data_IF_174006997397
#
_entry.id   IF_174006997397
#
_cell.length_a   1.000
_cell.length_b   1.000
_cell.length_c   1.000
_cell.angle_alpha   90.00
_cell.angle_beta   90.00
_cell.angle_gamma   90.00
#
_symmetry.space_group_name_H-M   'P 1'
#
loop_
_entity.id
_entity.type
_entity.pdbx_description
1 polymer ?
#
# COMPACT_ATOMS: atom_id res chain seq x y z
N UNK A 1 -6.46 -2.50 -46.59
CA UNK A 1 -7.75 -1.76 -45.83
C UNK A 1 -7.53 -1.85 -45.08
N UNK A 2 -7.27 -0.41 -44.26
CA UNK A 2 -7.44 -0.04 -42.84
C UNK A 2 -8.14 0.91 -42.42
N UNK A 3 -9.32 -0.06 -41.20
CA UNK A 3 -9.97 1.06 -40.61
C UNK A 3 -9.68 1.20 -39.57
N UNK A 4 -9.42 2.29 -39.25
CA UNK A 4 -8.91 3.36 -38.67
C UNK A 4 -10.08 3.84 -37.62
N UNK A 5 -10.37 3.37 -36.42
CA UNK A 5 -11.60 3.72 -35.55
C UNK A 5 -11.15 4.19 -34.49
N UNK A 6 -11.79 5.88 -34.70
CA UNK A 6 -11.64 6.80 -33.90
C UNK A 6 -12.63 6.43 -32.85
N UNK A 7 -11.74 6.39 -31.51
CA UNK A 7 -12.37 6.34 -29.96
C UNK A 7 -12.68 7.86 -29.79
N UNK A 8 -14.29 8.20 -29.71
CA UNK A 8 -13.99 9.20 -29.22
C UNK A 8 -14.65 9.07 -27.42
N UNK A 9 -13.49 9.61 -26.80
CA UNK A 9 -13.65 9.82 -25.45
C UNK A 9 -14.57 10.97 -24.70
N UNK A 10 -15.80 10.51 -24.04
CA UNK A 10 -16.77 10.70 -23.45
C UNK A 10 -16.21 10.85 -22.01
N UNK A 11 -15.65 12.07 -21.67
CA UNK A 11 -15.45 12.18 -20.26
C UNK A 11 -17.01 12.44 -19.64
N UNK A 12 -17.47 11.62 -18.81
CA UNK A 12 -18.91 11.83 -17.97
C UNK A 12 -17.77 12.35 -16.34
N UNK A 13 -18.44 13.68 -16.59
CA UNK A 13 -17.90 14.23 -15.31
C UNK A 13 -19.37 13.80 -14.15
N UNK A 14 -18.65 12.88 -13.17
CA UNK A 14 -19.38 12.09 -12.54
C UNK A 14 -19.42 12.98 -11.17
N UNK A 15 -20.61 13.80 -10.83
CA UNK A 15 -20.27 15.00 -10.03
C UNK A 15 -20.56 13.86 -8.12
N UNK A 16 -19.38 13.94 -8.06
CA UNK A 16 -19.65 12.85 -6.46
C UNK A 16 -19.85 14.09 -5.45
N UNK A 17 -20.96 13.69 -4.57
CA UNK A 17 -21.47 14.61 -3.27
C UNK A 17 -20.20 14.85 -2.38
N UNK A 18 -20.17 15.51 -1.93
CA UNK A 18 -19.02 16.36 -0.54
C UNK A 18 -19.68 14.88 0.18
N UNK A 19 -18.74 14.10 0.44
CA UNK A 19 -19.06 12.76 1.50
C UNK A 19 -17.84 13.96 2.52
N UNK A 20 -18.41 13.89 4.02
CA UNK A 20 -17.95 14.57 4.92
C UNK A 20 -17.49 13.89 6.07
N UNK A 21 -15.93 13.34 5.45
CA UNK A 21 -14.82 13.02 6.11
C UNK A 21 -14.62 13.15 7.89
N UNK A 22 -15.11 12.55 8.59
CA UNK A 22 -14.17 13.19 9.98
C UNK A 22 -13.28 12.71 10.13
N UNK A 23 -12.20 12.71 9.90
CA UNK A 23 -10.55 12.47 9.64
C UNK A 23 -9.99 11.75 11.38
N UNK A 24 -10.63 10.39 11.51
CA UNK A 24 -10.34 9.12 12.26
C UNK A 24 -8.61 9.73 12.67
N UNK A 25 -8.07 9.50 13.84
CA UNK A 25 -6.97 9.04 13.97
C UNK A 25 -6.49 7.74 13.90
N UNK A 26 -5.83 7.96 13.32
CA UNK A 26 -5.23 6.31 13.45
C UNK A 26 -3.52 6.32 13.84
N UNK A 27 -3.21 4.97 14.55
CA UNK A 27 -1.87 4.83 14.98
C UNK A 27 -1.07 4.84 13.49
N UNK A 28 0.08 5.13 13.65
CA UNK A 28 1.38 4.49 12.41
C UNK A 28 0.82 4.68 11.07
N UNK A 29 0.40 6.29 10.90
CA UNK A 29 -0.22 6.51 9.32
C UNK A 29 1.14 6.23 8.18
N UNK A 30 2.54 6.15 8.86
CA UNK A 30 3.64 5.12 7.40
C UNK A 30 2.99 4.35 6.81
N UNK A 31 2.43 3.57 7.51
CA UNK A 31 1.48 2.38 6.81
C UNK A 31 1.21 2.61 5.60
N UNK A 32 0.60 3.92 5.29
CA UNK A 32 -0.74 4.53 4.56
C UNK A 32 0.04 5.58 3.58
N UNK A 33 1.45 5.40 3.82
CA UNK A 33 2.80 5.88 2.53
C UNK A 33 3.05 4.84 1.54
N UNK A 34 2.60 5.20 0.18
CA UNK A 34 2.73 4.46 -0.80
C UNK A 34 4.41 4.56 -1.42
N UNK A 35 4.90 3.21 -1.09
CA UNK A 35 6.14 2.92 -1.33
C UNK A 35 6.74 3.16 -2.91
N UNK A 36 6.27 2.79 -3.51
CA UNK A 36 6.97 2.93 -5.29
C UNK A 36 6.46 3.98 -6.24
N UNK A 37 7.48 4.36 -6.93
CA UNK A 37 7.23 5.60 -7.55
C UNK A 37 6.02 5.08 -9.09
N UNK A 38 6.14 4.02 -9.06
CA UNK A 38 5.11 3.97 -10.28
C UNK A 38 3.46 4.36 -9.77
N UNK A 39 3.51 3.81 -8.64
CA UNK A 39 1.78 3.89 -8.41
C UNK A 39 1.71 5.19 -7.52
N UNK A 40 2.77 5.75 -6.86
CA UNK A 40 2.87 7.01 -6.40
C UNK A 40 2.53 8.22 -7.66
N UNK A 41 3.22 8.22 -8.85
CA UNK A 41 3.06 8.68 -10.26
C UNK A 41 2.02 8.91 -10.43
N UNK A 42 0.63 7.60 -10.33
CA UNK A 42 -0.07 7.58 -10.61
C UNK A 42 -1.56 8.34 -10.12
N UNK A 43 -0.90 8.98 -9.34
CA UNK A 43 -2.34 9.12 -8.23
C UNK A 43 -2.46 8.34 -7.07
N UNK A 44 -1.83 7.17 -6.70
CA UNK A 44 -1.57 6.09 -5.73
C UNK A 44 -2.80 5.27 -6.26
N UNK A 45 -2.72 5.02 -7.89
CA UNK A 45 -3.46 3.90 -8.10
C UNK A 45 -2.67 2.76 -8.27
N UNK A 46 -2.98 1.49 -7.63
CA UNK A 46 -2.30 0.37 -7.56
C UNK A 46 -3.07 -1.08 -7.61
N UNK A 47 -4.26 -0.67 -6.75
CA UNK A 47 -5.00 -1.89 -6.58
C UNK A 47 -5.51 -3.26 -7.67
N UNK A 48 -5.68 -2.61 -9.06
CA UNK A 48 -5.87 -3.39 -10.02
C UNK A 48 -5.18 -3.57 -10.91
N UNK A 49 -3.55 -2.61 -10.74
CA UNK A 49 -2.74 -2.81 -11.90
C UNK A 49 -1.73 -3.64 -10.64
N UNK A 50 -1.43 -4.33 -9.73
CA UNK A 50 -0.86 -4.82 -8.44
C UNK A 50 -0.37 -6.05 -9.75
N UNK A 51 0.81 -5.91 -10.44
CA UNK A 51 1.35 -6.90 -11.47
C UNK A 51 3.00 -6.57 -11.38
N UNK A 52 3.75 -6.58 -10.33
CA UNK A 52 4.82 -6.77 -9.85
C UNK A 52 5.47 -6.73 -8.66
N UNK A 53 6.48 -6.75 -8.08
CA UNK A 53 6.29 -7.35 -6.34
C UNK A 53 5.97 -5.91 -5.22
N UNK A 54 5.16 -4.69 -5.99
CA UNK A 54 5.05 -3.96 -4.79
C UNK A 54 3.46 -4.73 -5.27
N UNK A 55 3.11 -5.46 -5.73
CA UNK A 55 1.37 -5.70 -5.41
C UNK A 55 1.64 -6.06 -3.70
N UNK A 56 2.27 -6.40 -3.21
CA UNK A 56 2.36 -6.53 -1.32
C UNK A 56 1.87 -5.49 -1.13
N UNK A 57 2.21 -4.24 -1.29
CA UNK A 57 1.38 -2.97 -0.52
C UNK A 57 0.25 -2.64 -1.29
N UNK A 58 -0.02 -2.54 -2.31
CA UNK A 58 -1.62 -2.33 -2.76
C UNK A 58 -2.58 -3.31 -3.19
N UNK A 59 -1.73 -5.00 -3.59
CA UNK A 59 -2.88 -6.00 -3.31
C UNK A 59 -2.30 -7.14 -3.44
N UNK A 60 -2.11 -7.91 -2.17
CA UNK A 60 -1.21 -9.20 -2.09
C UNK A 60 -1.97 -10.59 -3.49
N UNK A 61 -3.35 -10.33 -3.87
CA UNK A 61 -3.83 -11.36 -4.92
C UNK A 61 -3.30 -11.10 -6.30
N UNK A 62 -2.76 -9.75 -6.34
CA UNK A 62 -1.61 -9.54 -7.85
C UNK A 62 -0.30 -10.59 -7.70
N UNK A 63 0.37 -11.12 -6.41
CA UNK A 63 0.95 -11.87 -5.94
C UNK A 63 0.79 -13.32 -6.86
N UNK A 64 -0.20 -13.87 -7.02
CA UNK A 64 -0.37 -14.65 -7.71
C UNK A 64 -0.33 -14.95 -9.54
N UNK A 65 0.14 -13.78 -9.97
CA UNK A 65 0.14 -13.84 -11.40
C UNK A 65 1.67 -13.63 -11.39
N UNK A 66 2.47 -13.67 -10.57
CA UNK A 66 4.21 -13.08 -10.83
C UNK A 66 4.63 -14.46 -10.70
N UNK A 67 5.32 -14.75 -11.92
CA UNK A 67 6.04 -16.00 -12.29
C UNK A 67 7.69 -15.59 -11.64
N UNK A 68 8.20 -14.67 -11.74
CA UNK A 68 9.92 -14.32 -11.64
C UNK A 68 10.37 -13.97 -9.97
N UNK A 69 11.41 -14.78 -9.84
CA UNK A 69 12.28 -13.22 -8.83
C UNK A 69 12.36 -11.91 -9.48
N UNK A 70 11.51 -11.06 -8.09
CA UNK A 70 11.93 -9.35 -8.22
C UNK A 70 12.18 -8.88 -6.66
N UNK A 71 12.77 -8.14 -6.91
CA UNK A 71 13.59 -7.27 -5.90
C UNK A 71 12.79 -6.15 -6.40
N UNK A 72 12.43 -4.83 -5.20
CA UNK A 72 12.20 -3.21 -5.26
C UNK A 72 12.78 -3.07 -3.66
N UNK A 73 13.26 -1.46 -4.42
CA UNK A 73 13.77 -0.32 -3.65
C UNK A 73 13.20 0.82 -3.61
N UNK A 74 13.01 1.35 -2.24
CA UNK A 74 12.60 2.98 -3.10
C UNK A 74 13.00 3.42 -1.78
N UNK A 75 13.40 5.21 -2.05
CA UNK A 75 13.61 5.65 -0.91
C UNK A 75 12.82 7.25 -0.90
N UNK A 76 12.45 7.64 -0.05
CA UNK A 76 12.31 9.39 -0.04
C UNK A 76 12.62 10.49 0.87
N UNK A 77 12.72 11.27 1.01
CA UNK A 77 13.14 12.07 2.24
C UNK A 77 11.85 13.00 1.95
N UNK A 78 11.14 12.64 3.59
CA UNK A 78 9.83 13.12 3.80
C UNK A 78 10.14 14.61 4.45
N UNK A 79 9.30 15.52 3.49
CA UNK A 79 9.36 16.97 4.39
C UNK A 79 10.94 17.62 4.21
N UNK A 80 11.59 17.98 3.27
CA UNK A 80 12.80 18.11 3.27
C UNK A 80 12.59 19.79 3.62
N UNK A 81 12.05 20.47 3.49
CA UNK A 81 11.83 21.76 3.47
C UNK A 81 12.12 22.22 5.02
N UNK A 82 11.67 21.11 5.96
CA UNK A 82 11.82 21.11 7.28
C UNK A 82 12.76 20.94 7.98
N UNK A 83 13.99 20.66 7.13
CA UNK A 83 15.20 20.38 7.38
C UNK A 83 15.16 19.09 8.84
N UNK A 84 14.28 18.32 8.90
CA UNK A 84 13.91 17.52 10.40
C UNK A 84 14.40 15.88 10.07
N UNK A 85 15.22 16.20 8.60
CA UNK A 85 16.22 14.72 8.66
C UNK A 85 15.02 13.35 8.38
N UNK A 86 13.95 13.70 8.29
CA UNK A 86 13.02 12.77 7.62
C UNK A 86 12.75 11.98 6.48
N UNK A 87 12.95 10.27 6.85
CA UNK A 87 12.98 9.75 5.42
C UNK A 87 11.99 8.49 5.49
N UNK A 88 11.74 8.03 4.11
CA UNK A 88 10.92 6.92 4.15
C UNK A 88 11.92 5.98 3.01
N UNK A 89 12.23 4.26 3.92
CA UNK A 89 13.07 3.47 3.46
C UNK A 89 11.64 2.42 2.72
N UNK A 90 12.31 1.62 1.64
CA UNK A 90 11.19 0.55 1.82
C UNK A 90 12.21 -0.81 0.32
N UNK A 91 11.83 -2.15 0.92
CA UNK A 91 12.76 -2.93 0.49
C UNK A 91 11.63 -3.98 0.25
N UNK A 92 11.30 -4.74 -1.07
CA UNK A 92 10.66 -5.93 -0.85
C UNK A 92 11.24 -7.05 -2.07
N UNK A 93 11.46 -8.05 -1.72
CA UNK A 93 11.45 -9.28 -2.75
C UNK A 93 10.58 -10.30 -2.64
N UNK A 94 10.51 -10.86 -3.83
CA UNK A 94 9.86 -12.42 -3.76
C UNK A 94 10.19 -12.50 -4.66
N UNK A 95 9.48 -14.44 -4.79
CA UNK A 95 10.13 -15.45 -5.67
C UNK A 95 8.28 -16.45 -6.15
N UNK A 96 8.24 -16.77 -6.68
CA UNK A 96 7.31 -17.55 -7.01
C UNK A 96 8.05 -18.99 -6.68
N UNK A 97 7.23 -20.12 -6.30
CA UNK A 97 7.63 -21.60 -5.61
C UNK A 97 6.79 -22.70 -6.33
N UNK A 98 7.02 -22.94 -7.13
CA UNK A 98 6.43 -24.26 -7.62
C UNK A 98 5.58 -25.47 -7.05
N UNK A 99 6.15 -25.29 -5.59
CA UNK A 99 5.90 -26.40 -4.63
C UNK A 99 4.70 -25.77 -3.93
N UNK A 100 4.39 -24.59 -3.83
CA UNK A 100 2.72 -23.84 -3.59
C UNK A 100 2.08 -23.40 -4.06
N UNK A 101 2.62 -23.66 -6.18
CA UNK A 101 1.70 -22.86 -6.36
C UNK A 101 1.34 -21.29 -6.69
N UNK A 102 2.07 -20.98 -6.05
CA UNK A 102 2.18 -19.34 -5.50
C UNK A 102 3.56 -18.45 -5.60
N UNK A 103 3.27 -17.30 -5.17
CA UNK A 103 4.78 -16.38 -4.89
C UNK A 103 5.10 -16.22 -3.12
N UNK A 104 5.70 -15.83 -2.53
CA UNK A 104 6.17 -15.78 -1.76
C UNK A 104 6.94 -14.86 -1.78
N UNK A 105 6.82 -13.45 -1.02
CA UNK A 105 7.20 -12.16 -0.61
C UNK A 105 7.64 -11.81 0.53
N UNK A 106 8.29 -10.92 0.56
CA UNK A 106 8.83 -10.27 2.15
C UNK A 106 9.01 -8.91 1.43
N UNK A 107 8.58 -7.78 3.06
CA UNK A 107 8.94 -6.18 2.70
C UNK A 107 9.47 -5.90 4.36
N UNK A 108 10.29 -5.08 4.01
CA UNK A 108 10.44 -3.93 5.00
C UNK A 108 9.86 -2.22 4.74
N UNK A 109 9.46 -1.83 5.51
CA UNK A 109 9.25 -0.53 5.65
C UNK A 109 9.97 0.46 6.77
N UNK A 110 11.21 1.63 6.17
CA UNK A 110 11.18 2.43 7.17
C UNK A 110 10.64 3.64 7.30
N UNK A 111 10.28 4.51 8.50
CA UNK A 111 10.09 5.93 8.65
C UNK A 111 11.17 6.18 9.67
N UNK A 112 11.75 7.12 9.12
CA UNK A 112 12.40 8.00 10.54
C UNK A 112 11.82 9.47 10.22
N UNK A 113 11.22 9.45 11.88
CA UNK A 113 10.82 10.78 12.00
C UNK A 113 11.75 12.21 12.62
N UNK A 114 13.14 11.64 12.20
CA UNK A 114 14.00 12.76 12.79
C UNK A 114 14.35 12.70 14.33
N UNK A 115 15.14 13.65 14.76
CA UNK A 115 15.47 13.86 16.05
C UNK A 115 15.17 15.19 16.38
N UNK A 116 14.61 15.07 18.13
CA UNK A 116 13.59 15.66 18.56
C UNK A 116 14.49 16.34 19.74
N UNK A 117 13.99 17.62 20.28
CA UNK A 117 14.96 17.88 21.93
C UNK A 117 13.95 17.64 22.63
N UNK A 118 14.50 17.18 24.06
CA UNK A 118 13.69 17.10 25.20
C UNK A 118 13.98 18.04 25.57
N UNK A 119 12.89 18.27 26.53
CA UNK A 119 12.63 19.94 27.71
C UNK A 119 11.97 18.94 28.39
N UNK A 120 12.46 19.49 29.88
CA UNK A 120 11.35 19.67 30.99
C UNK A 120 10.16 20.39 31.09
N UNK A 121 10.06 20.54 32.42
CA UNK A 121 8.57 21.56 32.08
C UNK A 121 8.70 22.74 32.38
N UNK A 122 9.99 22.99 32.82
CA UNK A 122 10.49 24.27 32.54
C UNK A 122 10.93 25.24 31.60
N UNK A 123 11.14 23.89 30.37
CA UNK A 123 11.74 24.75 29.35
C UNK A 123 13.09 24.02 29.11
N UNK A 124 13.90 23.54 30.20
CA UNK A 124 15.32 23.25 30.00
C UNK A 124 15.46 22.01 29.26
N UNK A 125 16.45 21.87 27.95
CA UNK A 125 16.74 20.89 26.93
C UNK A 125 17.73 19.72 28.35
N UNK A 126 17.55 18.76 28.00
CA UNK A 126 17.69 17.81 28.87
C UNK A 126 18.63 16.91 28.03
N UNK A 127 18.61 16.96 26.44
CA UNK A 127 19.45 16.32 25.80
C UNK A 127 18.26 15.91 24.03
N UNK A 128 18.61 14.83 23.51
CA UNK A 128 18.17 14.62 22.11
C UNK A 128 17.60 13.15 21.99
N UNK A 129 16.27 12.70 21.24
CA UNK A 129 16.33 11.67 20.81
C UNK A 129 15.50 11.54 19.12
N UNK A 130 15.96 9.95 18.82
CA UNK A 130 15.57 9.72 17.65
C UNK A 130 13.96 9.16 17.64
N UNK A 131 13.13 9.34 16.88
CA UNK A 131 12.16 8.55 16.43
C UNK A 131 11.93 8.08 15.33
N UNK A 132 11.35 6.66 15.08
CA UNK A 132 11.69 5.64 14.19
C UNK A 132 10.28 4.96 13.75
N UNK A 133 9.70 4.12 13.15
CA UNK A 133 8.73 3.25 12.95
C UNK A 133 9.05 2.43 12.18
N UNK A 134 8.73 0.76 12.12
CA UNK A 134 9.43 0.10 11.04
C UNK A 134 8.25 -0.97 11.08
N UNK A 135 7.77 -1.62 9.62
CA UNK A 135 7.41 -2.83 9.41
C UNK A 135 8.10 -4.07 8.95
N UNK A 136 7.69 -4.94 9.53
CA UNK A 136 8.45 -6.34 8.44
C UNK A 136 7.26 -7.16 8.17
N UNK A 137 6.90 -7.32 6.92
CA UNK A 137 5.72 -8.33 6.16
C UNK A 137 5.93 -9.47 5.52
N UNK A 138 5.97 -10.59 5.79
CA UNK A 138 5.12 -11.62 4.67
C UNK A 138 4.33 -11.71 4.05
N UNK A 139 4.46 -12.43 2.63
CA UNK A 139 3.05 -12.08 1.88
C UNK A 139 3.33 -13.50 1.15
N UNK A 140 2.03 -14.37 0.81
CA UNK A 140 1.48 -15.05 0.09
C UNK A 140 0.31 -14.77 -0.99
N UNK A 141 0.56 -15.31 -2.49
CA UNK A 141 -0.32 -15.12 -3.24
C UNK A 141 -0.03 -16.38 -4.40
N UNK A 142 -1.49 -17.31 -4.40
CA UNK A 142 -1.63 -18.14 -5.62
C UNK A 142 -2.76 -17.61 -6.87
N UNK A 143 -2.93 -18.35 -7.79
CA UNK A 143 -4.27 -17.83 -8.55
C UNK A 143 -5.13 -19.19 -7.89
N UNK A 144 -6.35 -19.11 -7.56
CA UNK A 144 -7.36 -19.35 -7.00
C UNK A 144 -8.31 -20.25 -8.15
N UNK A 145 -8.72 -19.30 -8.97
CA UNK A 145 -8.61 -19.86 -10.61
C UNK A 145 -7.99 -19.13 -11.68
N UNK A 146 -7.86 -19.77 -12.92
CA UNK A 146 -6.72 -19.28 -14.12
C UNK A 146 -6.96 -17.48 -14.88
N UNK A 147 -7.29 -16.97 -13.89
CA UNK A 147 -8.27 -15.70 -14.12
C UNK A 147 -7.97 -14.77 -12.66
N UNK A 148 -7.83 -15.18 -11.51
CA UNK A 148 -8.40 -14.73 -10.14
C UNK A 148 -7.19 -14.96 -9.37
N UNK A 149 -7.15 -14.31 -9.12
CA UNK A 149 -5.43 -14.09 -7.76
C UNK A 149 -5.91 -13.26 -6.31
N UNK A 150 -5.58 -14.30 -5.62
CA UNK A 150 -5.58 -14.30 -4.15
C UNK A 150 -4.92 -14.19 -3.40
N UNK A 151 -4.51 -13.32 -2.65
CA UNK A 151 -2.96 -12.97 -1.76
C UNK A 151 -3.47 -12.60 0.08
N UNK A 152 -2.42 -13.06 0.54
CA UNK A 152 -2.65 -12.56 2.27
C UNK A 152 -0.50 -12.06 2.59
N UNK A 153 -1.10 -10.78 3.05
CA UNK A 153 -0.21 -9.99 3.66
C UNK A 153 -0.26 -10.31 5.57
N UNK A 154 1.11 -10.84 6.41
CA UNK A 154 0.98 -10.28 7.71
C UNK A 154 2.18 -9.56 8.00
N UNK A 155 2.13 -8.59 8.83
CA UNK A 155 2.84 -7.52 9.17
C UNK A 155 2.76 -7.59 11.04
N UNK A 156 4.53 -7.69 11.25
CA UNK A 156 4.98 -6.57 12.40
C UNK A 156 5.01 -5.29 12.18
N UNK A 157 4.41 -4.56 13.24
CA UNK A 157 4.95 -3.01 13.20
C UNK A 157 5.54 -2.72 14.65
N UNK A 158 6.68 -2.11 14.30
CA UNK A 158 6.86 -1.43 16.05
C UNK A 158 7.30 0.05 15.41
N UNK A 159 6.76 0.77 16.53
CA UNK A 159 6.96 2.20 16.53
C UNK A 159 7.43 2.83 18.10
N UNK A 160 8.60 3.69 17.87
CA UNK A 160 9.25 4.33 18.98
C UNK A 160 9.15 5.72 18.82
N UNK A 161 8.14 6.37 19.16
CA UNK A 161 7.79 7.72 19.03
C UNK A 161 8.38 8.54 20.36
N UNK A 162 8.99 8.01 21.42
CA UNK A 162 9.72 8.86 22.35
C UNK A 162 9.86 7.56 23.30
N UNK A 163 11.48 7.50 24.15
CA UNK A 163 11.72 6.66 25.24
C UNK A 163 10.72 7.43 26.63
N UNK A 164 11.08 7.05 27.02
CA UNK A 164 10.49 7.43 28.69
C UNK A 164 11.17 8.49 29.55
N UNK A 165 10.76 9.55 29.80
CA UNK A 165 11.08 10.14 30.57
C UNK A 165 11.72 9.68 32.25
N UNK A 166 12.81 10.90 32.72
CA UNK A 166 13.25 10.73 33.62
C UNK A 166 12.06 10.83 34.86
N UNK A 167 11.90 9.40 35.68
CA UNK A 167 10.76 8.93 36.73
C UNK A 167 9.47 8.70 36.05
N UNK A 168 9.39 8.56 34.64
CA UNK A 168 8.46 7.82 34.25
C UNK A 168 8.71 6.20 33.45
N UNK A 169 7.78 5.18 34.11
CA UNK A 169 8.41 3.94 33.83
C UNK A 169 7.35 3.58 32.31
N UNK A 170 7.46 4.26 31.81
CA UNK A 170 6.62 3.83 30.47
C UNK A 170 6.88 4.24 28.81
N UNK A 171 8.02 3.88 28.28
CA UNK A 171 7.90 4.51 26.78
C UNK A 171 6.90 4.71 25.76
N UNK A 172 7.06 6.16 24.87
CA UNK A 172 5.59 5.84 23.79
C UNK A 172 6.42 5.13 22.53
N UNK A 173 6.32 3.93 23.14
CA UNK A 173 7.16 2.55 22.03
C UNK A 173 5.50 1.89 21.76
N UNK A 174 5.04 1.61 21.12
CA UNK A 174 4.06 0.43 20.58
C UNK A 174 4.06 -0.45 19.81
N UNK A 175 3.93 -2.01 19.75
CA UNK A 175 4.08 -2.92 19.01
C UNK A 175 2.96 -3.41 18.65
N UNK A 176 2.83 -3.87 17.24
CA UNK A 176 1.35 -4.19 17.32
C UNK A 176 1.66 -5.33 15.88
N UNK A 177 0.48 -6.26 14.87
CA UNK A 177 0.52 -7.07 14.07
C UNK A 177 -0.53 -6.55 13.03
N UNK A 178 -0.45 -6.60 11.99
CA UNK A 178 -1.73 -6.43 11.01
C UNK A 178 -1.85 -7.42 9.98
N UNK A 179 -2.64 -7.85 9.74
CA UNK A 179 -2.84 -8.62 7.72
C UNK A 179 -3.47 -7.60 7.09
N UNK A 180 -3.39 -8.22 5.82
CA UNK A 180 -4.15 -7.66 4.53
C UNK A 180 -4.48 -9.08 3.98
N UNK A 181 -5.69 -8.76 2.84
CA UNK A 181 -6.45 -9.85 2.11
C UNK A 181 -6.77 -9.14 0.76
N UNK A 182 -6.14 -9.33 0.00
CA UNK A 182 -6.32 -9.50 -1.15
C UNK A 182 -6.87 -9.84 -2.58
N UNK A 183 -7.80 -9.49 -3.12
CA UNK A 183 -8.02 -10.31 -4.71
C UNK A 183 -7.90 -9.51 -5.80
N UNK A 184 -7.77 -10.40 -6.84
CA UNK A 184 -7.30 -9.49 -8.13
C UNK A 184 -7.68 -10.36 -9.49
N UNK A 185 -8.95 -9.70 -9.94
CA UNK A 185 -9.38 -10.30 -11.35
C UNK A 185 -8.89 -9.81 -12.63
N UNK A 186 -8.42 -10.58 -13.42
CA UNK A 186 -7.79 -10.62 -14.85
C UNK A 186 -8.79 -11.06 -15.73
N UNK A 187 -9.93 -11.21 -16.43
CA UNK A 187 -11.16 -12.06 -16.88
C UNK A 187 -9.74 -12.27 -18.09
N UNK A 188 -10.18 -13.74 -18.82
CA UNK A 188 -9.46 -14.08 -19.74
C UNK A 188 -10.37 -14.12 -20.94
N UNK A 189 -11.44 -14.00 -20.67
CA UNK A 189 -12.28 -13.94 -21.78
C UNK A 189 -13.72 -13.08 -21.26
N UNK A 190 -13.86 -11.91 -21.38
CA UNK A 190 -15.69 -11.55 -20.92
C UNK A 190 -15.91 -10.53 -22.23
N UNK A 191 -17.19 -10.74 -22.29
CA UNK A 191 -17.92 -9.64 -23.32
C UNK A 191 -19.26 -8.85 -22.41
N UNK A 192 -19.07 -7.56 -22.36
CA UNK A 192 -20.32 -7.13 -22.04
C UNK A 192 -20.42 -5.97 -22.92
N UNK A 193 -21.69 -5.55 -23.15
CA UNK A 193 -22.47 -4.72 -24.61
C UNK A 193 -22.08 -4.83 -25.57
N UNK A 194 -21.47 -6.13 -25.97
CA UNK A 194 -20.54 -6.30 -27.47
C UNK A 194 -19.12 -6.02 -27.52
N UNK A 195 -18.76 -5.15 -26.15
CA UNK A 195 -16.94 -5.07 -26.28
C UNK A 195 -16.40 -6.41 -25.56
N UNK A 196 -15.34 -6.75 -25.65
CA UNK A 196 -14.68 -7.83 -25.49
C UNK A 196 -13.36 -6.73 -24.81
N UNK A 197 -13.50 -7.39 -22.81
CA UNK A 197 -12.94 -6.51 -22.18
C UNK A 197 -11.67 -8.18 -21.79
N UNK A 198 -11.96 -9.00 -22.29
CA UNK A 198 -10.95 -10.04 -21.91
C UNK A 198 -9.41 -9.67 -22.18
N UNK A 199 -8.55 -9.86 -20.84
CA UNK A 199 -7.35 -9.93 -20.71
C UNK A 199 -7.04 -8.05 -21.11
N UNK A 200 -8.46 -7.28 -20.94
CA UNK A 200 -8.12 -6.06 -21.21
C UNK A 200 -8.58 -5.23 -19.96
N UNK A 201 -9.50 -6.05 -18.95
CA UNK A 201 -9.88 -5.16 -17.67
C UNK A 201 -9.15 -6.03 -16.60
N UNK A 202 -9.11 -5.51 -15.46
CA UNK A 202 -8.92 -6.05 -13.92
C UNK A 202 -9.41 -4.96 -13.27
N UNK A 203 -9.68 -6.35 -12.09
CA UNK A 203 -10.48 -5.50 -11.13
C UNK A 203 -9.82 -6.00 -9.76
N UNK A 204 -9.88 -4.65 -8.87
CA UNK A 204 -8.84 -5.09 -7.41
C UNK A 204 -9.80 -5.11 -6.37
N UNK A 205 -9.79 -5.85 -5.12
CA UNK A 205 -10.20 -5.56 -4.08
C UNK A 205 -8.67 -5.79 -3.03
N UNK A 206 -8.28 -5.01 -2.06
CA UNK A 206 -7.65 -4.94 -0.71
C UNK A 206 -8.13 -4.45 0.41
N UNK A 207 -8.15 -5.24 1.01
CA UNK A 207 -8.80 -4.87 2.75
C UNK A 207 -7.14 -4.72 3.58
N UNK A 208 -6.78 -3.62 4.19
CA UNK A 208 -5.23 -3.73 4.34
C UNK A 208 -5.05 -2.80 5.98
N UNK A 209 -4.42 -3.57 6.79
CA UNK A 209 -3.87 -2.90 8.15
C UNK A 209 -5.10 -3.37 9.03
N UNK A 210 -5.87 -4.82 8.71
CA UNK A 210 -6.49 -5.13 9.86
C UNK A 210 -5.81 -5.94 10.96
N UNK A 211 -5.80 -5.55 12.34
CA UNK A 211 -5.13 -6.05 13.25
C UNK A 211 -5.48 -5.12 14.44
N UNK A 212 -5.24 -5.89 15.85
CA UNK A 212 -5.34 -4.82 17.39
C UNK A 212 -4.65 -3.63 17.24
N UNK A 213 -5.42 -2.55 17.85
CA UNK A 213 -5.19 -1.05 18.32
C UNK A 213 -3.29 -0.93 18.73
N UNK A 214 -2.68 -0.26 18.28
CA UNK A 214 -1.92 -0.07 18.80
C UNK A 214 -1.41 0.86 19.59
N UNK A 215 -1.06 0.29 21.13
CA UNK A 215 -0.83 1.04 22.23
C UNK A 215 0.42 1.35 22.66
N UNK A 216 0.33 2.84 22.87
CA UNK A 216 1.04 3.80 23.59
C UNK A 216 1.01 3.94 25.21
N UNK A 217 1.75 3.59 26.06
CA UNK A 217 1.74 3.51 27.31
C UNK A 217 0.34 3.31 27.63
N UNK A 218 -0.69 4.07 27.51
CA UNK A 218 -2.03 3.49 28.41
C UNK A 218 -3.25 3.74 27.21
N UNK A 219 -2.44 4.75 26.31
CA UNK A 219 -3.53 5.35 25.38
C UNK A 219 -3.63 4.03 24.17
N UNK A 220 -4.91 3.76 23.58
CA UNK A 220 -4.79 3.40 22.51
C UNK A 220 -5.55 3.40 20.95
N UNK A 221 -4.80 3.33 19.83
CA UNK A 221 -5.49 3.82 18.67
C UNK A 221 -5.61 3.15 17.74
N UNK A 222 -6.32 3.27 16.80
CA UNK A 222 -6.30 2.09 15.91
C UNK A 222 -5.35 1.89 14.68
N UNK A 223 -4.96 0.89 13.96
CA UNK A 223 -4.52 1.33 13.17
C UNK A 223 -5.10 1.56 11.85
N UNK A 224 -4.66 2.20 10.62
CA UNK A 224 -5.11 2.74 9.72
C UNK A 224 -5.59 1.86 8.81
N UNK A 225 -6.79 0.70 9.39
CA UNK A 225 -7.58 -0.21 8.41
C UNK A 225 -8.44 0.43 7.15
N UNK A 226 -7.80 -0.38 5.56
CA UNK A 226 -8.52 0.77 4.62
C UNK A 226 -8.24 -0.37 3.63
N UNK A 227 -9.65 -0.08 3.41
CA UNK A 227 -10.61 -0.90 1.93
C UNK A 227 -10.04 0.06 0.63
N UNK A 228 -9.33 -1.03 -0.34
CA UNK A 228 -8.84 -0.48 -1.61
C UNK A 228 -9.75 -1.12 -2.48
N UNK A 229 -10.48 -0.27 -3.62
CA UNK A 229 -11.20 -0.96 -4.81
C UNK A 229 -10.52 -0.31 -5.29
N UNK A 230 -9.85 -1.02 -6.96
CA UNK A 230 -9.55 -0.47 -7.68
C UNK A 230 -10.35 -1.22 -9.08
N UNK A 231 -10.45 -0.75 -10.41
CA UNK A 231 -10.54 -0.66 -11.61
C UNK A 231 -9.37 0.00 -12.97
N UNK A 232 -8.51 -1.23 -13.55
CA UNK A 232 -7.52 -0.81 -14.48
C UNK A 232 -8.77 -1.75 -15.80
N UNK A 233 -8.13 -0.89 -16.92
CA UNK A 233 -8.59 -0.63 -18.49
C UNK A 233 -7.30 -0.70 -19.67
N UNK A 234 -7.03 -1.93 -20.03
CA UNK A 234 -5.97 -1.69 -21.15
C UNK A 234 -6.73 -1.18 -22.24
N UNK A 235 -6.61 -0.08 -22.51
CA UNK A 235 -7.04 0.69 -23.83
C UNK A 235 -5.96 0.45 -25.11
N UNK A 236 -4.78 0.36 -24.93
CA UNK A 236 -4.04 0.14 -26.30
C UNK A 236 -3.07 -1.06 -25.92
N UNK A 237 -2.95 -2.13 -26.48
CA UNK A 237 -1.89 -3.35 -26.16
C UNK A 237 -1.63 -3.41 -27.57
N UNK A 238 -0.63 -2.95 -28.63
CA UNK A 238 0.24 -3.81 -29.42
C UNK A 238 1.49 -4.58 -29.12
N UNK A 239 2.34 -4.52 -30.47
CA UNK A 239 3.84 -4.58 -30.20
C UNK A 239 4.65 -4.15 -29.16
N UNK A 240 4.09 -2.67 -29.18
CA UNK A 240 5.41 -1.34 -29.10
C UNK A 240 4.96 -0.56 -27.86
N UNK A 241 3.38 -0.37 -28.14
CA UNK A 241 2.69 0.56 -27.36
C UNK A 241 2.02 -0.10 -25.96
N UNK A 242 1.50 0.33 -24.61
CA UNK A 242 0.82 -0.02 -23.61
C UNK A 242 0.56 0.96 -23.45
N UNK A 243 -1.19 1.07 -23.23
CA UNK A 243 -1.67 2.21 -22.62
C UNK A 243 -3.00 1.58 -21.75
N UNK A 244 -2.94 1.72 -20.35
CA UNK A 244 -3.49 1.02 -19.02
C UNK A 244 -3.77 2.20 -18.65
N UNK A 245 -5.14 2.71 -18.24
CA UNK A 245 -5.87 3.42 -16.95
C UNK A 245 -6.17 2.76 -15.63
N UNK A 246 -6.55 3.50 -14.95
CA UNK A 246 -6.76 2.91 -13.81
C UNK A 246 -7.28 3.92 -12.65
N UNK A 247 -8.16 3.32 -11.99
CA UNK A 247 -8.91 3.96 -11.19
C UNK A 247 -8.90 3.34 -9.73
N UNK A 248 -8.88 4.61 -8.63
CA UNK A 248 -8.76 3.79 -7.30
C UNK A 248 -9.32 4.30 -6.55
N UNK A 249 -9.95 3.37 -5.49
CA UNK A 249 -11.19 4.49 -4.73
C UNK A 249 -10.70 3.95 -3.08
N UNK A 250 -10.25 4.57 -2.34
CA UNK A 250 -9.79 3.97 -0.98
C UNK A 250 -10.33 5.00 0.19
N UNK A 251 -10.69 3.75 0.85
CA UNK A 251 -11.59 4.26 2.12
C UNK A 251 -10.94 4.17 3.53
N UNK A 252 -10.61 4.98 4.07
CA UNK A 252 -10.01 4.59 5.85
C UNK A 252 -11.38 4.19 6.28
N UNK A 253 -11.28 2.50 7.64
CA UNK A 253 -12.32 2.06 8.06
C UNK A 253 -12.72 2.60 9.71
N UNK A 254 -11.83 3.54 9.67
CA UNK A 254 -11.38 3.90 11.54
C UNK A 254 -12.15 5.54 11.70
#
# INVERSE_FOLDING_TARGET
MARTLVAALLFASVSIPPVWAQAGAAAVPFLLISPDARSSGMGEAGTAIADNINAIYWNPGGLGFLSNRQIALSFSRWLPQFNADLFYSYITAGQYFPQLDGTVAVNFILMNLGEFVRTDNLGNVLGTFRSNEFTLGVSYGTLIADDLGAGIQLRFIRSNLAPAAAGESVAGVGTSGSFDLGVLWKPSRLTVGGLDLGKRLSLGVNLQNVGPKMTYRNEADPLPTNLRLGIGIQAIRDEFNDLKFAIDIAKLMV
#
